data_IF_891950567716
#
_entry.id   IF_891950567716
#
_cell.length_a   1.000
_cell.length_b   1.000
_cell.length_c   1.000
_cell.angle_alpha   90.00
_cell.angle_beta   90.00
_cell.angle_gamma   90.00
#
_symmetry.space_group_name_H-M   'P 1'
#
loop_
_entity.id
_entity.type
_entity.pdbx_description
1 polymer ?
#
# COMPACT_ATOMS: atom_id res chain seq x y z
N UNK A 1 -16.38 6.68 2.55
CA UNK A 1 -14.59 7.62 2.21
C UNK A 1 -14.20 6.85 1.33
N UNK A 2 -13.85 7.41 0.16
CA UNK A 2 -12.60 6.92 -0.73
C UNK A 2 -11.77 6.11 0.21
N UNK A 3 -11.17 5.19 -0.41
CA UNK A 3 -10.03 4.14 0.44
C UNK A 3 -8.41 4.69 -0.70
N UNK A 4 -7.31 4.61 -0.06
CA UNK A 4 -6.03 5.23 -1.05
C UNK A 4 -5.25 3.72 -0.11
N UNK A 5 -4.56 2.97 -1.24
CA UNK A 5 -3.50 2.39 -0.56
C UNK A 5 -1.99 2.85 -1.23
N UNK A 6 -1.12 2.95 -0.57
CA UNK A 6 0.01 3.68 -1.35
C UNK A 6 0.99 2.92 -1.30
N UNK A 7 1.87 2.58 -2.45
CA UNK A 7 2.66 1.53 -2.29
C UNK A 7 4.51 1.67 -3.03
N UNK A 8 5.41 1.60 -3.11
CA UNK A 8 6.77 1.90 -3.45
C UNK A 8 6.83 2.02 -4.86
N UNK A 9 6.82 0.49 -5.53
CA UNK A 9 6.49 0.52 -7.23
C UNK A 9 5.32 0.35 -7.54
N UNK A 10 5.51 0.10 -8.88
CA UNK A 10 4.11 0.13 -10.44
C UNK A 10 3.74 -1.66 -9.85
N UNK A 11 5.15 -2.61 -9.74
CA UNK A 11 4.87 -3.66 -9.93
C UNK A 11 3.76 -3.89 -8.54
N UNK A 12 4.10 -3.67 -7.00
CA UNK A 12 3.19 -3.82 -5.98
C UNK A 12 1.95 -3.31 -6.09
N UNK A 13 1.75 -1.91 -7.13
CA UNK A 13 0.49 -1.33 -7.49
C UNK A 13 -0.10 -2.70 -8.29
N UNK A 14 0.37 -3.22 -9.65
CA UNK A 14 -0.40 -4.65 -10.40
C UNK A 14 -0.37 -5.60 -9.61
N UNK A 15 0.28 -6.10 -8.46
CA UNK A 15 -0.12 -6.69 -7.80
C UNK A 15 -1.73 -6.69 -6.96
N UNK A 16 -1.10 -5.51 -6.41
CA UNK A 16 -2.46 -5.67 -5.54
C UNK A 16 -3.79 -5.04 -6.29
N UNK A 17 -3.68 -5.11 -7.33
CA UNK A 17 -4.67 -4.11 -7.92
C UNK A 17 -5.32 -5.20 -9.16
N UNK A 18 -5.22 -6.50 -9.01
CA UNK A 18 -5.43 -8.00 -8.50
C UNK A 18 -6.40 -8.65 -7.38
N UNK A 19 -5.87 -8.22 -6.85
CA UNK A 19 -6.88 -8.79 -4.80
C UNK A 19 -7.78 -7.28 -4.28
N UNK A 20 -7.65 -6.18 -5.14
CA UNK A 20 -8.59 -4.89 -4.22
C UNK A 20 -9.33 -4.58 -5.58
N UNK A 21 -10.65 -3.94 -5.03
CA UNK A 21 -11.64 -3.75 -6.01
C UNK A 21 -11.23 -2.41 -6.78
N UNK A 22 -11.50 -2.67 -7.88
CA UNK A 22 -10.94 -1.33 -8.69
C UNK A 22 -11.56 0.24 -7.90
N UNK A 23 -12.68 0.16 -6.88
CA UNK A 23 -12.88 1.20 -6.01
C UNK A 23 -11.47 1.92 -5.69
N UNK A 24 -11.07 0.65 -5.23
CA UNK A 24 -9.80 1.40 -4.00
C UNK A 24 -7.94 1.90 -5.16
N UNK A 25 -8.33 2.95 -4.80
CA UNK A 25 -7.11 3.90 -5.35
C UNK A 25 -6.17 3.39 -4.88
N UNK A 26 -4.42 2.84 -5.78
CA UNK A 26 -3.20 2.63 -5.99
C UNK A 26 -2.61 3.25 -5.94
N UNK A 27 -1.69 4.13 -5.49
CA UNK A 27 -0.90 4.73 -5.78
C UNK A 27 0.71 5.08 -4.97
N UNK A 28 1.75 4.85 -6.28
CA UNK A 28 2.90 4.73 -6.17
C UNK A 28 3.70 5.37 -5.55
N UNK A 29 4.75 5.66 -4.72
CA UNK A 29 5.85 6.90 -4.44
C UNK A 29 6.83 6.75 -5.37
N UNK A 30 7.45 5.72 -6.50
CA UNK A 30 8.24 5.22 -7.22
C UNK A 30 9.40 5.61 -7.04
N UNK A 31 9.45 4.87 -5.38
CA UNK A 31 11.19 4.55 -4.74
C UNK A 31 11.09 5.75 -3.59
N UNK A 32 12.47 6.56 -4.37
CA UNK A 32 12.53 8.24 -3.24
C UNK A 32 11.31 9.52 -3.35
N UNK A 33 11.25 9.40 -2.23
CA UNK A 33 9.99 10.49 -1.80
C UNK A 33 10.52 12.10 -2.13
N UNK A 34 10.47 13.04 -2.93
CA UNK A 34 10.99 14.48 -2.52
C UNK A 34 9.84 15.09 -2.49
N UNK A 35 9.53 16.03 -1.94
CA UNK A 35 8.83 17.00 -1.53
C UNK A 35 7.64 17.13 -2.37
N UNK A 36 7.76 17.34 -4.09
CA UNK A 36 6.84 17.50 -4.93
C UNK A 36 6.26 16.18 -5.12
N UNK A 37 6.48 15.17 -4.89
CA UNK A 37 5.68 13.93 -4.88
C UNK A 37 5.19 13.75 -3.51
N UNK A 38 5.70 13.79 -2.54
CA UNK A 38 4.85 14.29 -1.29
C UNK A 38 3.41 15.18 -1.38
N UNK A 39 3.54 16.23 -1.96
CA UNK A 39 2.18 17.20 -2.03
C UNK A 39 1.60 16.75 -3.03
N UNK A 40 2.41 16.09 -4.03
CA UNK A 40 1.01 15.42 -5.33
C UNK A 40 0.82 14.25 -4.65
N UNK A 41 0.82 13.41 -3.65
CA UNK A 41 0.34 12.48 -3.06
C UNK A 41 -0.83 13.36 -1.76
N UNK A 42 -0.58 14.27 -1.20
CA UNK A 42 -1.54 14.63 -0.47
C UNK A 42 -2.46 15.04 -1.40
N UNK A 43 -2.62 16.24 -1.99
CA UNK A 43 -3.12 16.41 -3.16
C UNK A 43 -4.22 15.66 -3.50
N UNK A 44 -3.80 14.61 -3.81
CA UNK A 44 -4.76 12.72 -4.21
C UNK A 44 -5.80 12.61 -3.86
N UNK A 45 -4.96 12.43 -2.32
CA UNK A 45 -5.53 11.45 -0.69
C UNK A 45 -6.20 12.82 -0.26
N UNK A 46 -6.13 13.58 0.09
CA UNK A 46 -7.03 15.02 0.54
C UNK A 46 -7.43 14.63 2.11
N UNK A 47 -8.27 14.38 2.42
CA UNK A 47 -8.64 13.98 4.03
C UNK A 47 -9.27 12.29 3.65
N UNK A 48 -9.01 11.39 3.05
CA UNK A 48 -9.17 10.24 2.41
C UNK A 48 -8.69 9.13 3.38
N UNK A 49 -9.48 7.72 3.03
CA UNK A 49 -8.75 6.51 4.44
C UNK A 49 -7.29 6.41 3.68
N UNK A 50 -6.44 6.19 4.23
CA UNK A 50 -4.84 6.15 3.95
C UNK A 50 -4.62 4.52 4.77
N UNK A 51 -3.97 3.66 3.86
CA UNK A 51 -2.82 2.75 3.55
C UNK A 51 -2.08 2.51 2.93
N UNK A 52 -0.43 2.64 4.45
CA UNK A 52 0.59 2.41 3.69
C UNK A 52 1.17 1.02 3.46
N UNK A 53 1.09 0.49 2.49
CA UNK A 53 1.41 -1.04 2.12
C UNK A 53 2.70 -0.88 2.11
N UNK A 54 3.84 -1.37 2.88
CA UNK A 54 5.06 -0.89 2.06
C UNK A 54 5.98 -1.88 2.68
N UNK A 55 7.26 -1.87 2.09
CA UNK A 55 8.36 -2.87 2.46
C UNK A 55 8.60 -3.18 3.44
N UNK A 56 9.26 -4.39 4.01
CA UNK A 56 9.80 -4.54 5.46
C UNK A 56 11.45 -4.95 5.15
N UNK A 57 11.55 -3.64 4.96
CA UNK A 57 13.15 -3.31 4.15
C UNK A 57 13.91 -2.64 4.79
N UNK A 58 15.09 -2.07 4.48
CA UNK A 58 15.53 -0.52 4.68
C UNK A 58 15.31 0.55 3.80
N UNK A 59 14.36 0.49 2.21
CA UNK A 59 13.56 1.37 1.77
C UNK A 59 12.56 1.61 2.35
N UNK A 60 11.61 0.58 2.25
CA UNK A 60 10.39 0.94 2.69
C UNK A 60 9.84 1.46 4.27
N UNK A 61 11.13 1.14 5.28
CA UNK A 61 11.28 2.01 6.07
C UNK A 61 11.73 2.89 6.20
N UNK A 62 12.31 3.92 5.15
CA UNK A 62 12.72 4.92 5.09
C UNK A 62 11.61 5.91 4.33
N UNK A 63 11.08 5.17 3.70
CA UNK A 63 9.71 5.59 2.96
C UNK A 63 8.42 6.30 3.75
N UNK A 64 8.33 4.98 4.85
CA UNK A 64 7.68 4.88 5.24
C UNK A 64 7.79 6.26 6.53
N UNK A 65 9.26 6.07 6.84
CA UNK A 65 9.31 7.90 8.02
C UNK A 65 8.10 8.70 7.43
N UNK A 66 9.10 9.14 5.79
CA UNK A 66 8.37 10.68 5.49
C UNK A 66 6.77 10.54 5.21
N UNK A 67 6.25 9.21 5.05
CA UNK A 67 4.84 9.07 4.75
C UNK A 67 4.33 9.33 6.44
N UNK A 68 4.79 8.75 7.07
CA UNK A 68 4.12 8.65 8.68
C UNK A 68 3.93 10.66 8.87
N UNK A 69 4.58 11.44 8.52
CA UNK A 69 4.80 12.38 8.73
C UNK A 69 3.50 13.38 8.03
N UNK A 70 3.38 12.43 6.75
CA UNK A 70 2.30 13.36 6.15
C UNK A 70 0.73 12.50 6.25
N UNK A 71 0.93 11.89 6.61
CA UNK A 71 -0.52 11.16 6.62
C UNK A 71 -0.22 10.28 8.09
N UNK A 72 -0.51 10.64 9.38
CA UNK A 72 -0.32 10.46 10.53
C UNK A 72 -1.49 9.27 10.89
N UNK A 73 -2.43 9.21 10.90
CA UNK A 73 -3.36 8.62 10.72
C UNK A 73 -3.81 7.19 9.52
N UNK A 74 -2.37 7.18 8.65
CA UNK A 74 -2.52 6.15 7.76
C UNK A 74 -2.32 5.19 8.69
N UNK A 75 -3.15 4.05 8.44
CA UNK A 75 -3.31 2.41 9.06
C UNK A 75 -2.17 1.97 7.82
N UNK A 76 -1.39 1.26 8.54
CA UNK A 76 0.23 0.39 8.25
C UNK A 76 0.09 -1.18 8.11
N UNK A 77 0.38 -1.41 6.59
CA UNK A 77 0.19 -2.87 6.27
C UNK A 77 1.80 -3.35 6.03
N UNK A 78 2.20 -4.34 6.05
CA UNK A 78 3.50 -4.75 5.44
C UNK A 78 4.06 -5.94 5.09
N UNK A 79 4.65 -6.63 4.25
CA UNK A 79 5.29 -7.58 3.87
C UNK A 79 6.22 -7.95 4.93
N UNK A 80 6.21 -9.79 4.84
CA UNK A 80 6.65 -10.57 5.84
C UNK A 80 8.42 -10.24 5.39
N UNK A 81 9.16 -10.35 6.74
CA UNK A 81 10.64 -10.24 6.08
C UNK A 81 10.94 -11.37 5.72
N UNK A 82 12.12 -11.18 4.49
CA UNK A 82 11.90 -12.01 3.21
C UNK A 82 11.64 -12.17 2.42
N UNK A 83 10.45 -12.03 1.77
CA UNK A 83 9.95 -11.37 0.67
C UNK A 83 10.73 -10.36 -0.27
N UNK A 84 10.40 -10.93 -1.52
CA UNK A 84 10.91 -9.78 -2.09
C UNK A 84 10.22 -8.53 -2.53
N UNK A 85 9.78 -7.76 -1.63
CA UNK A 85 8.73 -6.63 -1.43
C UNK A 85 7.16 -7.35 -1.49
N UNK A 86 6.55 -6.25 -2.04
CA UNK A 86 4.89 -6.72 -2.05
C UNK A 86 4.42 -7.32 -3.54
N UNK A 87 5.30 -6.98 -4.57
CA UNK A 87 5.65 -7.91 -5.66
C UNK A 87 5.58 -9.14 -5.53
N UNK A 88 6.26 -9.75 -4.64
CA UNK A 88 7.13 -11.32 -4.29
C UNK A 88 6.11 -11.81 -3.18
N UNK A 89 5.65 -11.64 -2.48
CA UNK A 89 4.58 -11.42 -1.70
C UNK A 89 3.46 -12.90 -1.88
N UNK A 90 3.49 -13.72 -1.44
CA UNK A 90 2.51 -15.14 -1.82
C UNK A 90 1.04 -14.17 -1.74
N UNK A 91 0.06 -14.41 -2.72
CA UNK A 91 -1.19 -13.86 -2.91
C UNK A 91 -2.10 -13.81 -1.61
N UNK A 92 -2.08 -15.42 -0.80
CA UNK A 92 -2.63 -15.49 0.65
C UNK A 92 -2.04 -14.82 1.68
N UNK A 93 -1.03 -14.40 1.55
CA UNK A 93 -0.06 -13.55 2.74
C UNK A 93 -0.48 -11.54 2.90
N UNK A 94 -0.76 -11.69 1.28
CA UNK A 94 -1.41 -10.21 0.98
C UNK A 94 -3.03 -10.27 1.48
N UNK A 95 -4.01 -11.38 1.09
CA UNK A 95 -4.87 -11.36 1.28
C UNK A 95 -4.85 -11.13 3.01
N UNK A 96 -4.54 -11.92 3.85
CA UNK A 96 -4.63 -12.00 4.92
C UNK A 96 -4.37 -10.74 5.89
N UNK A 97 -3.14 -10.07 5.13
CA UNK A 97 -2.83 -8.93 5.68
C UNK A 97 -4.13 -7.46 5.29
N UNK A 98 -4.56 -7.38 4.55
CA UNK A 98 -5.59 -6.75 3.83
C UNK A 98 -6.45 -6.97 4.86
N UNK A 99 -7.62 -8.53 5.29
CA UNK A 99 -8.50 -8.76 6.00
C UNK A 99 -8.15 -8.19 7.72
N UNK A 100 -6.40 -7.89 8.26
CA UNK A 100 -6.12 -7.57 8.99
C UNK A 100 -6.18 -6.32 9.39
N UNK A 101 -6.11 -5.85 8.31
CA UNK A 101 -6.12 -4.65 8.10
C UNK A 101 -7.94 -3.99 7.80
N UNK A 102 -8.93 -4.83 7.73
CA UNK A 102 -10.28 -4.26 8.23
C UNK A 102 -10.62 -3.90 6.13
N UNK A 103 -9.90 -4.52 5.20
CA UNK A 103 -10.63 -4.34 3.81
C UNK A 103 -10.93 -5.46 3.58
N UNK A 104 -11.64 -6.26 4.08
CA UNK A 104 -12.48 -7.82 3.87
C UNK A 104 -13.10 -7.55 2.74
N UNK A 105 -14.03 -6.67 2.87
CA UNK A 105 -15.31 -6.34 1.47
C UNK A 105 -14.58 -5.45 0.41
N UNK A 106 -13.44 -5.40 0.64
CA UNK A 106 -12.69 -4.93 -0.95
C UNK A 106 -11.61 -5.92 -1.62
N UNK A 107 -11.71 -7.28 -0.50
CA UNK A 107 -10.87 -7.73 -1.47
C UNK A 107 -11.49 -9.10 -2.69
N UNK A 108 -10.77 -9.03 -3.70
CA UNK A 108 -11.12 -9.77 -4.71
C UNK A 108 -10.51 -11.06 -4.78
N UNK A 109 -10.93 -11.60 -3.70
CA UNK A 109 -10.47 -13.51 -3.59
C UNK A 109 -9.71 -14.25 -5.11
N UNK A 110 -8.39 -14.43 -4.78
CA UNK A 110 -8.35 -14.99 -6.49
C UNK A 110 -8.76 -16.70 -5.97
N UNK A 111 -9.50 -17.32 -7.43
CA UNK A 111 -9.68 -18.30 -7.16
C UNK A 111 -9.21 -19.55 -6.36
N UNK A 112 -8.30 -19.59 -6.87
CA UNK A 112 -7.25 -20.37 -6.18
C UNK A 112 -6.21 -20.13 -5.39
N UNK A 113 -6.28 -21.14 -4.08
CA UNK A 113 -5.57 -20.86 -2.44
C UNK A 113 -4.79 -22.05 -2.70
#
# INVERSE_FOLDING_TARGET
MPIHVIVEGKNDRSKLRRLLDPEISILCTFGTLNSEKLETLRKRVQDDEVYLFMDNDSSGKRIRAMLRDTFPDAEQIYTRKGYAGVEGTPDEYLVAQLEKAGLEAFIIYPEIF
#
